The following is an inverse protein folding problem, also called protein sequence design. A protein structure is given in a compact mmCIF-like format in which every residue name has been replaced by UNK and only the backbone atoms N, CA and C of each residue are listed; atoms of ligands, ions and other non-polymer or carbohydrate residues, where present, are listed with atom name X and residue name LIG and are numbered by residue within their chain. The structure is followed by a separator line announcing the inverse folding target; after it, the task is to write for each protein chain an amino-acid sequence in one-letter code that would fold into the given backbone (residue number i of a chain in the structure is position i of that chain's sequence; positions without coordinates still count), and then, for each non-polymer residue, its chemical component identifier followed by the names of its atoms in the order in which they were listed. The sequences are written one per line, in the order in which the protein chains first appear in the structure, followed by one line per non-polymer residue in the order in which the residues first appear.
data_IF_084846820483
#
_entry.id   IF_084846820483
#
_cell.length_a   1.000
_cell.length_b   1.000
_cell.length_c   1.000
_cell.angle_alpha   90.00
_cell.angle_beta   90.00
_cell.angle_gamma   90.00
#
_symmetry.space_group_name_H-M   'P 1'
#
loop_
_entity.id
_entity.type
_entity.pdbx_description
1 polymer ?
#
# COMPACT_ATOMS: atom_id res chain seq x y z
N UNK A 1 14.64 -10.74 3.00
CA UNK A 1 15.61 -9.57 2.31
C UNK A 1 15.09 -8.29 2.06
N UNK A 2 16.16 -7.08 1.98
CA UNK A 2 15.62 -5.52 2.05
C UNK A 2 15.95 -5.15 0.49
N UNK A 3 15.26 -4.36 0.76
CA UNK A 3 15.27 -3.83 -0.79
C UNK A 3 16.28 -3.46 -1.15
N UNK A 4 17.49 -3.04 -0.78
CA UNK A 4 18.92 -2.83 -1.49
C UNK A 4 19.36 -4.07 -1.98
N UNK A 5 19.38 -5.18 -1.19
CA UNK A 5 19.60 -6.34 -1.71
C UNK A 5 18.66 -6.88 -3.10
N UNK A 6 17.53 -6.97 -2.62
CA UNK A 6 17.03 -7.11 -3.85
C UNK A 6 16.51 -6.35 -5.33
N UNK A 7 17.12 -5.24 -5.13
CA UNK A 7 17.43 -4.39 -6.26
C UNK A 7 18.75 -4.87 -7.20
N UNK A 8 19.85 -5.22 -6.30
CA UNK A 8 21.14 -6.18 -6.75
C UNK A 8 20.63 -7.38 -7.14
N UNK A 9 20.24 -8.62 -7.71
CA UNK A 9 19.62 -9.32 -8.05
C UNK A 9 19.31 -9.46 -9.69
N UNK A 10 19.64 -9.76 -10.37
CA UNK A 10 19.90 -9.63 -11.91
C UNK A 10 18.68 -9.54 -12.10
N UNK A 11 17.72 -8.69 -13.03
CA UNK A 11 16.31 -8.95 -13.55
C UNK A 11 16.15 -9.95 -15.07
N UNK A 12 17.49 -10.05 -15.32
CA UNK A 12 18.13 -11.47 -15.87
C UNK A 12 17.68 -12.89 -16.14
N UNK A 13 18.33 -12.82 -14.76
CA UNK A 13 18.20 -14.16 -14.05
C UNK A 13 16.95 -14.60 -14.07
N UNK A 14 16.01 -13.60 -13.32
CA UNK A 14 14.26 -14.04 -12.98
C UNK A 14 13.63 -14.39 -14.10
N UNK A 15 14.12 -13.61 -15.50
CA UNK A 15 13.40 -13.64 -16.57
C UNK A 15 13.98 -15.10 -17.31
N UNK A 16 15.06 -15.59 -17.31
CA UNK A 16 15.45 -16.82 -17.25
C UNK A 16 14.30 -18.19 -16.69
N UNK A 17 14.36 -17.37 -15.16
CA UNK A 17 13.80 -18.25 -14.43
C UNK A 17 12.10 -19.04 -14.59
N UNK A 18 11.85 -17.72 -15.34
CA UNK A 18 10.73 -17.35 -16.16
C UNK A 18 10.55 -18.37 -17.55
N UNK A 19 11.88 -18.66 -18.12
CA UNK A 19 11.64 -19.10 -19.27
C UNK A 19 11.64 -18.38 -20.51
N UNK A 20 12.04 -17.26 -20.39
CA UNK A 20 11.79 -15.83 -21.30
C UNK A 20 13.34 -15.78 -21.57
N UNK A 21 13.75 -15.67 -22.83
CA UNK A 21 14.81 -16.07 -23.53
C UNK A 21 14.96 -14.45 -24.62
N UNK A 22 15.88 -13.89 -24.44
CA UNK A 22 16.21 -12.69 -25.38
C UNK A 22 15.72 -13.17 -26.79
N UNK A 23 15.11 -12.33 -27.28
CA UNK A 23 14.69 -12.31 -29.06
C UNK A 23 16.07 -11.31 -29.64
N UNK A 24 16.48 -10.75 -28.87
CA UNK A 24 17.54 -9.22 -29.70
C UNK A 24 18.42 -9.12 -28.66
N UNK A 25 19.40 -8.43 -28.47
CA UNK A 25 20.47 -7.86 -27.83
C UNK A 25 21.16 -6.94 -28.89
N UNK A 26 21.35 -5.69 -27.87
CA UNK A 26 22.31 -4.43 -28.56
C UNK A 26 23.39 -4.30 -27.34
N UNK A 27 24.52 -4.23 -27.39
CA UNK A 27 25.23 -3.99 -26.39
C UNK A 27 24.87 -4.76 -24.93
N UNK A 28 24.39 -3.76 -24.20
CA UNK A 28 23.89 -3.96 -22.44
C UNK A 28 21.87 -3.87 -22.48
N UNK A 29 21.85 -3.99 -23.48
CA UNK A 29 20.36 -3.93 -24.29
C UNK A 29 19.60 -4.77 -24.34
N UNK A 30 18.88 -5.89 -23.68
CA UNK A 30 18.17 -7.31 -24.46
C UNK A 30 16.72 -6.93 -24.28
N UNK A 31 16.13 -7.40 -25.69
CA UNK A 31 14.87 -7.18 -25.86
C UNK A 31 14.35 -8.54 -25.94
N UNK A 32 12.96 -8.79 -24.90
CA UNK A 32 12.13 -10.14 -25.31
C UNK A 32 10.62 -9.81 -25.47
N UNK A 33 10.16 -10.68 -26.27
CA UNK A 33 8.77 -10.42 -26.20
C UNK A 33 8.56 -10.31 -24.54
N UNK A 34 7.06 -9.47 -24.35
CA UNK A 34 6.83 -9.12 -23.25
C UNK A 34 6.52 -10.22 -22.17
N UNK A 35 7.10 -10.55 -20.93
CA UNK A 35 6.82 -11.24 -19.94
C UNK A 35 5.16 -10.94 -19.52
N UNK A 36 4.70 -9.92 -19.66
CA UNK A 36 3.80 -9.29 -19.02
C UNK A 36 2.32 -9.70 -19.81
N UNK A 37 2.38 -10.03 -21.06
CA UNK A 37 0.87 -10.06 -21.60
C UNK A 37 1.32 -11.29 -23.16
N UNK A 38 0.82 -11.41 -24.29
CA UNK A 38 1.08 -12.06 -25.29
C UNK A 38 1.33 -11.14 -26.40
N UNK A 39 2.49 -11.61 -27.03
CA UNK A 39 2.57 -10.62 -28.27
C UNK A 39 3.12 -11.05 -28.92
N UNK A 40 3.66 -10.67 -30.23
CA UNK A 40 4.47 -11.37 -31.73
C UNK A 40 5.80 -10.78 -31.76
N UNK A 41 5.97 -9.52 -31.67
CA UNK A 41 7.27 -8.37 -31.77
C UNK A 41 8.13 -8.09 -30.32
N UNK A 42 9.01 -7.83 -30.08
CA UNK A 42 9.54 -8.09 -28.75
C UNK A 42 9.61 -6.28 -28.87
N UNK A 43 8.66 -6.17 -27.57
CA UNK A 43 8.73 -4.93 -26.65
C UNK A 43 8.85 -4.18 -25.36
N UNK A 44 9.39 -5.35 -24.79
CA UNK A 44 9.82 -5.38 -23.26
C UNK A 44 11.73 -5.62 -23.76
N UNK A 45 12.40 -4.86 -23.06
CA UNK A 45 13.77 -4.05 -22.81
C UNK A 45 14.64 -4.26 -21.32
N UNK A 46 15.10 -4.85 -21.34
CA UNK A 46 16.05 -5.00 -19.68
C UNK A 46 17.40 -4.29 -20.38
N UNK A 47 18.33 -3.47 -19.74
CA UNK A 47 19.30 -2.53 -19.58
C UNK A 47 20.46 -3.78 -18.25
N UNK A 48 21.40 -4.38 -18.69
CA UNK A 48 22.08 -5.09 -17.88
C UNK A 48 22.85 -4.52 -16.61
N UNK A 49 23.68 -3.53 -17.28
CA UNK A 49 24.31 -2.67 -16.33
C UNK A 49 23.35 -1.87 -15.68
N UNK A 50 22.14 -1.06 -16.33
CA UNK A 50 21.23 -0.38 -14.83
C UNK A 50 20.32 -1.75 -14.28
N UNK A 51 20.28 -2.55 -14.72
CA UNK A 51 19.24 -3.74 -13.81
C UNK A 51 18.44 -2.93 -13.85
N UNK A 52 17.79 -2.83 -15.18
CA UNK A 52 16.19 -2.12 -15.02
C UNK A 52 15.51 -2.47 -16.59
N UNK A 53 14.41 -2.33 -16.26
CA UNK A 53 13.73 -2.56 -17.26
C UNK A 53 12.77 -1.68 -17.83
N UNK A 54 12.12 -1.88 -19.29
CA UNK A 54 10.90 -0.93 -19.69
C UNK A 54 10.13 -1.80 -20.99
N UNK A 55 8.84 -1.75 -21.01
CA UNK A 55 8.22 -2.76 -21.48
C UNK A 55 7.19 -1.47 -22.65
N UNK A 56 7.85 -1.29 -23.67
CA UNK A 56 7.47 -0.36 -24.47
C UNK A 56 5.72 -0.25 -24.86
N UNK A 57 5.51 -1.90 -24.84
CA UNK A 57 3.87 -1.96 -25.38
C UNK A 57 2.70 -0.96 -24.11
N UNK A 58 3.17 -1.19 -22.95
CA UNK A 58 2.71 -0.86 -21.71
C UNK A 58 3.26 0.80 -21.47
N UNK A 59 4.17 1.18 -21.67
CA UNK A 59 4.73 2.39 -21.23
C UNK A 59 5.05 2.44 -20.22
N UNK A 60 5.65 1.04 -19.12
CA UNK A 60 5.63 0.87 -18.09
C UNK A 60 7.36 0.30 -17.90
N UNK A 61 7.84 0.75 -16.48
CA UNK A 61 9.49 0.52 -16.24
C UNK A 61 9.51 0.24 -14.87
N UNK A 62 10.69 -0.48 -14.44
CA UNK A 62 11.42 -0.15 -12.97
C UNK A 62 12.36 -1.15 -12.74
N UNK A 63 13.00 -1.35 -11.47
CA UNK A 63 13.73 -2.30 -11.31
C UNK A 63 13.19 -3.77 -11.13
N UNK A 64 13.94 -4.54 -10.63
CA UNK A 64 13.48 -6.15 -10.50
C UNK A 64 12.32 -6.52 -9.42
N UNK A 65 12.21 -5.47 -8.37
CA UNK A 65 10.98 -5.81 -7.34
C UNK A 65 9.73 -5.19 -8.17
N UNK A 66 9.69 -3.81 -9.21
CA UNK A 66 8.82 -3.75 -9.56
C UNK A 66 8.47 -4.70 -10.90
N UNK A 67 9.14 -5.21 -11.20
CA UNK A 67 8.84 -6.50 -12.39
C UNK A 67 8.33 -7.50 -12.30
N UNK A 68 8.50 -7.63 -10.75
CA UNK A 68 7.63 -8.74 -9.84
C UNK A 68 6.66 -8.66 -9.38
N UNK A 69 6.37 -7.73 -9.11
CA UNK A 69 5.21 -6.78 -8.42
C UNK A 69 4.14 -6.83 -9.46
N UNK A 70 4.42 -6.49 -10.93
CA UNK A 70 4.02 -6.01 -12.12
C UNK A 70 3.52 -7.55 -12.53
N UNK A 71 4.52 -8.55 -12.82
CA UNK A 71 4.11 -9.41 -13.34
C UNK A 71 3.08 -10.71 -12.59
N UNK A 72 3.08 -10.72 -11.09
CA UNK A 72 2.18 -11.62 -9.87
C UNK A 72 1.12 -10.94 -9.41
N UNK A 73 1.61 -9.44 -9.66
CA UNK A 73 0.32 -8.82 -8.78
C UNK A 73 1.23 -9.05 -7.20
N UNK A 74 2.16 -8.91 -7.15
CA UNK A 74 2.61 -9.18 -5.25
C UNK A 74 2.16 -8.26 -4.75
N UNK A 75 2.35 -8.08 -3.39
CA UNK A 75 2.87 -6.60 -2.60
C UNK A 75 4.13 -7.00 -2.77
N UNK A 76 4.91 -5.70 -2.33
CA UNK A 76 6.17 -5.57 -2.28
C UNK A 76 7.26 -6.04 -1.14
N UNK A 77 6.13 -7.19 -0.24
CA UNK A 77 6.69 -8.10 0.84
C UNK A 77 7.04 -9.16 0.21
N UNK A 78 5.58 -9.75 -0.57
CA UNK A 78 5.99 -11.12 -1.61
C UNK A 78 7.00 -10.73 -2.81
N UNK A 79 6.86 -9.62 -3.44
CA UNK A 79 8.16 -9.48 -3.96
C UNK A 79 9.53 -9.70 -3.37
N UNK A 80 9.74 -9.34 -2.37
CA UNK A 80 10.93 -9.49 -1.66
C UNK A 80 11.04 -11.41 -1.36
N UNK A 81 10.34 -11.67 -0.77
CA UNK A 81 10.36 -13.10 -0.22
C UNK A 81 10.25 -13.76 -1.39
N UNK A 82 10.12 -13.49 -2.68
CA UNK A 82 9.92 -14.11 -4.15
C UNK A 82 11.20 -13.91 -4.61
N UNK A 83 12.11 -12.71 -4.36
CA UNK A 83 13.54 -12.44 -4.77
C UNK A 83 14.39 -13.51 -4.31
N UNK A 84 14.39 -13.47 -2.58
CA UNK A 84 15.16 -14.71 -1.81
C UNK A 84 15.55 -15.71 -2.60
N UNK A 85 14.77 -16.52 -3.52
CA UNK A 85 15.19 -17.70 -4.08
C UNK A 85 16.64 -17.17 -5.57
N UNK A 86 16.59 -16.09 -5.34
CA UNK A 86 17.85 -15.53 -6.54
C UNK A 86 18.76 -15.00 -6.09
N UNK A 87 18.91 -14.75 -4.42
CA UNK A 87 20.30 -14.03 -3.73
C UNK A 87 21.47 -15.84 -3.61
N UNK A 88 22.53 -15.10 -4.29
CA UNK A 88 23.70 -16.13 -4.57
C UNK A 88 24.48 -16.39 -3.25
N UNK A 89 23.96 -15.39 -2.71
CA UNK A 89 24.67 -15.95 -0.72
C UNK A 89 24.50 -16.92 -0.12
N UNK A 90 22.90 -17.55 -0.26
CA UNK A 90 22.51 -18.63 0.02
C UNK A 90 22.94 -19.97 -0.63
N UNK A 91 24.04 -19.94 -1.33
CA UNK A 91 24.62 -20.95 -1.64
C UNK A 91 25.68 -21.99 -0.79
N UNK A 92 26.14 -21.38 0.32
CA UNK A 92 27.32 -21.70 1.37
C UNK A 92 26.66 -22.24 2.81
N UNK A 93 24.86 -22.72 2.62
CA UNK A 93 24.69 -22.93 4.11
C UNK A 93 24.05 -24.15 3.74
N UNK A 94 25.07 -25.50 4.18
CA UNK A 94 24.83 -26.65 4.50
C UNK A 94 22.83 -26.77 5.45
N UNK A 95 22.48 -27.87 4.78
CA UNK A 95 21.31 -28.17 5.96
C UNK A 95 21.44 -27.99 7.47
N UNK A 96 20.87 -27.09 8.24
CA UNK A 96 20.87 -27.41 9.71
C UNK A 96 19.45 -27.02 9.44
N UNK A 97 18.48 -28.10 10.22
CA UNK A 97 17.07 -27.91 10.55
C UNK A 97 17.04 -26.34 11.09
N UNK A 98 16.12 -25.65 10.94
CA UNK A 98 15.80 -24.65 11.64
C UNK A 98 14.53 -24.75 12.53
N UNK A 99 14.56 -24.86 13.61
CA UNK A 99 13.72 -24.71 14.86
C UNK A 99 13.53 -23.12 14.16
N UNK A 100 12.20 -22.78 14.34
CA UNK A 100 11.75 -21.68 14.36
C UNK A 100 12.21 -20.49 15.34
N UNK A 101 12.90 -20.26 15.07
CA UNK A 101 13.43 -18.46 15.72
C UNK A 101 12.62 -18.02 14.66
N UNK A 102 11.66 -17.36 15.62
CA UNK A 102 11.21 -15.73 15.33
C UNK A 102 12.15 -14.85 15.42
N UNK A 103 12.67 -14.23 13.91
CA UNK A 103 13.27 -13.01 13.74
C UNK A 103 12.64 -12.05 14.56
N UNK A 104 12.63 -11.86 15.56
CA UNK A 104 11.94 -10.21 16.04
C UNK A 104 12.53 -9.10 15.05
N UNK A 105 11.66 -9.07 14.50
CA UNK A 105 11.06 -7.92 13.76
C UNK A 105 12.22 -6.40 14.63
N UNK A 106 13.32 -6.22 13.54
CA UNK A 106 14.26 -5.03 14.03
C UNK A 106 13.04 -3.73 14.57
N UNK A 107 12.11 -3.73 14.49
CA UNK A 107 11.32 -2.82 14.66
C UNK A 107 10.60 -3.16 16.13
N UNK A 108 10.11 -2.87 17.71
CA UNK A 108 9.64 -2.46 18.39
C UNK A 108 8.88 -1.28 18.91
N UNK A 109 7.83 -1.91 19.50
CA UNK A 109 6.78 -0.60 20.16
C UNK A 109 6.83 -0.39 21.40
N UNK A 110 7.70 0.45 21.78
CA UNK A 110 8.08 0.90 23.08
C UNK A 110 7.21 1.41 23.96
N UNK A 111 5.87 2.55 22.89
CA UNK A 111 4.32 2.73 23.92
C UNK A 111 3.60 3.12 23.20
N UNK A 112 2.14 3.25 23.27
CA UNK A 112 0.92 3.59 22.39
C UNK A 112 -0.05 4.25 23.47
N UNK A 113 -0.56 5.84 23.17
CA UNK A 113 -0.78 6.52 23.95
C UNK A 113 -1.77 7.50 22.99
N UNK A 114 -3.00 8.54 23.83
CA UNK A 114 -3.65 9.12 23.05
C UNK A 114 -2.25 10.46 22.47
N UNK A 115 -2.83 10.56 21.32
CA UNK A 115 -1.55 11.95 20.71
C UNK A 115 -1.95 12.98 21.57
N UNK A 116 -0.66 13.53 21.96
CA UNK A 116 -0.54 14.31 22.84
C UNK A 116 0.80 15.02 22.01
N UNK A 117 2.04 14.50 21.16
CA UNK A 117 3.02 15.16 20.84
C UNK A 117 2.75 16.42 20.19
N UNK A 118 3.66 17.57 20.24
CA UNK A 118 3.07 18.62 19.81
C UNK A 118 3.40 18.65 18.30
N UNK A 119 4.25 17.97 17.37
CA UNK A 119 5.17 17.66 16.42
C UNK A 119 4.35 16.98 15.59
N UNK A 120 3.18 15.99 15.97
CA UNK A 120 2.13 15.35 15.52
C UNK A 120 0.94 15.94 15.44
N UNK A 121 0.42 16.90 16.51
CA UNK A 121 -0.47 17.84 16.58
C UNK A 121 -0.19 18.46 15.31
N UNK A 122 0.60 19.14 14.97
CA UNK A 122 0.68 20.58 13.86
C UNK A 122 0.85 19.38 12.36
N UNK A 123 1.19 18.39 12.79
CA UNK A 123 1.02 17.65 11.36
C UNK A 123 -0.35 17.49 10.78
N UNK A 124 -1.16 16.96 12.29
CA UNK A 124 -3.02 16.53 12.14
C UNK A 124 -3.55 18.10 11.86
N UNK A 125 -3.10 19.31 12.26
CA UNK A 125 -3.26 20.62 11.73
C UNK A 125 -3.10 20.72 10.34
N UNK A 126 -2.33 20.50 10.00
CA UNK A 126 -1.41 21.14 8.59
C UNK A 126 -2.39 20.20 7.53
N UNK A 127 -2.77 19.31 7.96
CA UNK A 127 -3.79 17.68 7.06
C UNK A 127 -5.48 18.43 7.58
N UNK A 128 -5.90 19.35 8.44
CA UNK A 128 -7.05 19.91 8.37
C UNK A 128 -8.04 19.15 9.49
N UNK A 129 -6.61 18.33 10.21
CA UNK A 129 -7.72 17.28 11.30
C UNK A 129 -7.36 18.05 12.32
N UNK A 130 -8.53 18.15 13.16
CA UNK A 130 -9.17 19.11 14.14
C UNK A 130 -9.09 18.17 15.49
N UNK A 131 -10.01 17.46 15.11
CA UNK A 131 -10.97 16.23 15.60
C UNK A 131 -10.78 15.03 16.29
N UNK A 132 -9.29 15.24 16.27
CA UNK A 132 -8.41 13.55 16.19
C UNK A 132 -8.94 13.18 17.66
N UNK A 133 -9.07 13.96 18.55
CA UNK A 133 -9.61 13.29 20.25
C UNK A 133 -10.11 12.09 20.22
N UNK A 134 -11.72 12.20 19.41
CA UNK A 134 -12.41 11.45 19.40
C UNK A 134 -12.37 10.33 18.81
N UNK A 135 -11.20 10.14 18.47
CA UNK A 135 -11.11 8.79 17.10
C UNK A 135 -9.87 7.98 18.09
N UNK A 136 -10.75 7.34 18.22
CA UNK A 136 -10.16 5.61 19.70
C UNK A 136 -9.40 4.96 18.51
N UNK A 137 -9.46 4.56 17.52
CA UNK A 137 -8.72 4.27 16.38
C UNK A 137 -7.02 4.92 16.20
N UNK A 138 -7.00 6.37 16.60
CA UNK A 138 -6.09 6.75 16.16
C UNK A 138 -5.24 7.21 17.54
N UNK A 139 -3.50 6.74 17.40
CA UNK A 139 -2.93 6.55 18.52
C UNK A 139 -1.59 7.56 18.25
N UNK A 140 -0.81 7.90 18.82
CA UNK A 140 0.80 8.08 19.45
C UNK A 140 1.18 7.21 19.73
N UNK A 141 2.00 6.65 18.47
CA UNK A 141 3.02 4.95 18.77
C UNK A 141 4.87 5.79 18.92
N UNK A 142 5.31 5.12 19.61
CA UNK A 142 6.35 5.29 20.27
C UNK A 142 6.95 3.69 19.89
N UNK A 143 8.44 3.95 19.05
CA UNK A 143 8.76 2.34 18.29
C UNK A 143 10.06 2.97 18.13
N UNK A 144 11.27 1.88 18.06
CA UNK A 144 12.34 2.03 17.63
C UNK A 144 12.67 1.16 16.70
N UNK A 145 13.71 1.59 16.04
CA UNK A 145 14.32 0.60 14.72
C UNK A 145 15.72 0.25 14.72
N UNK A 146 16.47 -0.56 15.28
CA UNK A 146 17.88 -0.75 15.81
C UNK A 146 18.73 0.21 16.50
N UNK A 147 17.16 0.42 17.90
CA UNK A 147 17.95 1.16 18.40
C UNK A 147 17.41 2.67 18.52
N UNK A 148 17.38 3.19 17.04
CA UNK A 148 16.76 4.39 16.96
C UNK A 148 15.68 4.73 17.41
N UNK A 149 14.97 5.86 17.92
CA UNK A 149 13.68 6.13 18.69
C UNK A 149 12.77 7.11 17.96
N UNK A 150 11.84 6.52 17.53
CA UNK A 150 10.32 7.21 16.16
C UNK A 150 9.71 7.42 17.28
N UNK A 151 8.70 8.37 16.99
CA UNK A 151 7.35 8.56 17.21
C UNK A 151 6.43 9.24 16.00
N UNK A 152 5.15 8.22 16.25
CA UNK A 152 4.45 8.73 14.98
C UNK A 152 2.89 8.38 15.20
N UNK A 153 1.83 9.12 14.13
CA UNK A 153 0.63 8.62 14.18
C UNK A 153 0.19 7.11 14.38
N UNK A 154 -0.22 7.00 14.82
CA UNK A 154 -1.05 5.30 14.35
C UNK A 154 -2.19 5.56 14.11
N UNK A 155 -2.94 4.80 13.51
CA UNK A 155 -3.81 3.87 13.12
C UNK A 155 -4.01 2.44 12.86
N UNK A 156 -5.04 1.90 14.70
CA UNK A 156 -5.30 0.58 14.31
C UNK A 156 -5.75 -0.34 13.39
N UNK A 157 -5.24 -1.29 13.28
CA UNK A 157 -6.15 -2.52 12.02
C UNK A 157 -6.57 -3.11 12.71
N UNK A 158 -7.22 -4.40 11.77
CA UNK A 158 -8.25 -5.10 12.85
C UNK A 158 -7.23 -6.83 13.30
N UNK A 159 -5.93 -6.94 12.45
CA UNK A 159 -4.52 -7.08 13.04
C UNK A 159 -4.02 -6.85 14.16
N UNK A 160 -4.77 -5.90 14.99
CA UNK A 160 -3.80 -5.20 15.62
C UNK A 160 -2.50 -4.53 15.92
N UNK A 161 -2.12 -4.55 14.46
CA UNK A 161 -1.14 -3.75 14.15
C UNK A 161 -1.75 -2.16 13.60
N UNK A 162 -0.70 -1.37 12.98
CA UNK A 162 -0.63 0.06 12.95
C UNK A 162 -0.68 0.72 11.89
N UNK A 163 -1.10 1.16 11.02
CA UNK A 163 -0.74 2.11 9.88
C UNK A 163 -0.11 3.80 10.34
N UNK A 164 1.05 3.75 10.02
CA UNK A 164 1.72 4.94 10.78
C UNK A 164 2.36 6.30 10.07
N UNK A 165 1.72 6.90 10.34
CA UNK A 165 1.99 8.13 9.20
C UNK A 165 2.62 9.38 10.62
N UNK A 166 3.62 9.92 10.07
CA UNK A 166 4.47 11.20 10.29
C UNK A 166 4.64 12.19 8.98
N UNK A 167 4.99 13.28 9.10
CA UNK A 167 5.50 13.75 7.82
C UNK A 167 7.02 13.36 7.39
N UNK A 168 7.66 12.40 7.76
CA UNK A 168 8.68 11.34 7.04
C UNK A 168 8.51 10.29 6.94
N UNK A 169 6.94 9.47 7.61
CA UNK A 169 7.06 8.45 7.63
C UNK A 169 5.91 7.85 7.23
N UNK A 170 5.76 6.65 6.66
CA UNK A 170 4.69 6.36 6.13
C UNK A 170 4.94 4.20 5.80
N UNK A 171 5.16 3.99 7.23
CA UNK A 171 5.09 2.19 7.34
C UNK A 171 3.62 1.69 8.18
N UNK A 172 3.98 0.67 8.59
CA UNK A 172 2.99 -0.19 8.85
C UNK A 172 3.58 -0.99 10.37
N UNK A 173 3.36 -1.43 11.13
CA UNK A 173 4.09 -1.91 12.38
C UNK A 173 2.99 -2.87 12.88
N UNK A 174 3.93 -3.83 12.75
CA UNK A 174 3.06 -5.12 13.18
C UNK A 174 2.44 -5.87 12.10
N UNK A 175 1.41 -6.65 11.78
CA UNK A 175 0.54 -7.25 11.05
C UNK A 175 0.08 -6.24 10.10
N UNK A 176 0.03 -6.39 8.81
CA UNK A 176 -0.59 -5.58 7.96
C UNK A 176 -2.34 -5.65 8.02
N UNK A 177 -3.41 -5.01 8.01
CA UNK A 177 -4.35 -5.41 7.62
C UNK A 177 -5.28 -4.35 7.20
N UNK A 178 -6.48 -4.51 7.00
CA UNK A 178 -8.01 -3.59 6.82
C UNK A 178 -8.04 -2.67 8.77
N UNK A 179 -8.53 -1.94 8.66
CA UNK A 179 -9.12 -0.93 9.65
C UNK A 179 -10.52 -1.29 9.43
N UNK A 180 -11.52 -2.26 10.07
CA UNK A 180 -13.20 -2.07 9.68
C UNK A 180 -13.61 -1.64 11.18
N UNK A 181 -14.36 -0.46 11.04
CA UNK A 181 -14.84 0.34 12.17
C UNK A 181 -16.74 0.19 11.97
N UNK A 182 -17.04 -1.04 12.86
CA UNK A 182 -18.64 -1.24 12.92
C UNK A 182 -19.53 -0.52 13.69
N UNK A 183 -20.36 0.09 13.29
CA UNK A 183 -21.29 1.23 14.06
C UNK A 183 -22.65 0.55 13.56
N UNK A 184 -23.06 -0.93 13.17
CA UNK A 184 -24.18 -1.71 12.90
C UNK A 184 -25.00 -1.74 11.64
N UNK A 185 -24.39 -0.41 10.90
CA UNK A 185 -25.34 0.10 9.63
C UNK A 185 -25.00 -1.02 8.53
N UNK A 186 -26.25 -1.00 7.72
CA UNK A 186 -26.17 -0.97 5.93
C UNK A 186 -25.20 -0.37 5.42
N UNK A 187 -24.95 0.74 5.34
CA UNK A 187 -24.18 1.69 4.52
C UNK A 187 -22.29 1.15 4.49
N UNK A 188 -21.44 0.91 3.65
CA UNK A 188 -20.07 0.67 4.03
C UNK A 188 -19.82 1.95 3.56
N UNK A 189 -18.75 2.34 3.91
CA UNK A 189 -17.90 3.58 3.22
C UNK A 189 -16.35 3.13 3.45
N UNK A 190 -15.78 3.11 2.34
CA UNK A 190 -14.82 2.50 2.05
C UNK A 190 -13.62 3.84 1.63
N UNK A 191 -12.48 3.64 2.67
CA UNK A 191 -11.49 4.90 2.29
C UNK A 191 -10.07 4.00 1.84
N UNK A 192 -9.24 4.71 0.72
CA UNK A 192 -7.88 4.16 1.21
C UNK A 192 -6.68 4.15 2.17
N UNK A 193 -7.20 5.52 2.70
CA UNK A 193 -5.92 5.73 3.76
C UNK A 193 -6.87 6.20 4.96
N UNK A 194 -6.60 6.22 6.12
CA UNK A 194 -6.85 6.54 7.32
C UNK A 194 -7.15 8.01 7.42
N UNK A 195 -6.60 8.97 6.78
CA UNK A 195 -6.51 10.39 6.92
C UNK A 195 -7.87 10.74 5.78
N UNK A 196 -8.25 10.18 4.56
CA UNK A 196 -9.68 9.85 3.85
C UNK A 196 -10.43 10.40 4.80
N UNK A 197 -10.65 9.03 5.56
CA UNK A 197 -11.58 8.78 6.82
C UNK A 197 -11.64 9.75 7.54
N UNK A 198 -10.30 10.31 8.16
CA UNK A 198 -10.69 11.15 9.32
C UNK A 198 -11.09 13.03 8.70
N UNK A 199 -10.50 12.56 7.49
CA UNK A 199 -11.66 14.06 6.67
C UNK A 199 -13.03 14.02 6.71
N UNK A 200 -13.17 12.72 6.62
CA UNK A 200 -14.75 12.31 5.96
C UNK A 200 -15.60 12.81 7.48
N UNK A 201 -15.07 12.10 8.37
CA UNK A 201 -15.89 12.46 10.00
C UNK A 201 -15.86 13.65 10.55
N UNK A 202 -14.42 14.69 10.21
CA UNK A 202 -14.68 15.88 10.84
C UNK A 202 -15.52 16.82 9.86
N UNK A 203 -15.41 16.49 8.47
CA UNK A 203 -16.52 17.12 7.47
C UNK A 203 -17.84 17.23 7.65
N UNK A 204 -18.66 15.59 7.87
CA UNK A 204 -19.54 15.72 8.71
C UNK A 204 -20.19 15.84 9.71
N UNK A 205 -19.75 16.01 10.68
CA UNK A 205 -20.29 16.64 12.33
C UNK A 205 -20.88 15.36 12.39
N UNK A 206 -21.13 14.34 11.88
CA UNK A 206 -22.19 13.51 12.53
C UNK A 206 -21.27 12.06 12.59
N UNK A 207 -21.93 11.51 13.84
CA UNK A 207 -21.33 10.08 14.22
C UNK A 207 -21.94 9.09 13.57
N UNK A 208 -21.81 7.65 13.74
CA UNK A 208 -22.14 6.55 13.13
C UNK A 208 -23.12 5.94 12.16
N UNK A 209 -22.97 6.77 11.23
CA UNK A 209 -24.20 6.60 10.49
C UNK A 209 -24.32 5.64 9.49
N UNK A 210 -22.98 4.88 9.53
CA UNK A 210 -22.25 3.96 8.36
C UNK A 210 -20.87 3.41 9.12
N UNK A 211 -20.58 2.60 8.85
CA UNK A 211 -19.76 1.39 8.78
C UNK A 211 -18.22 1.74 7.99
N UNK A 212 -17.29 1.76 8.37
CA UNK A 212 -16.05 1.96 7.67
C UNK A 212 -14.94 1.33 7.28
N UNK A 213 -14.78 1.25 6.11
CA UNK A 213 -13.47 0.20 5.95
C UNK A 213 -12.29 0.94 4.73
N UNK A 214 -11.07 0.86 5.80
CA UNK A 214 -9.92 1.69 5.56
C UNK A 214 -8.97 0.68 5.16
N UNK A 215 -8.61 0.53 3.67
CA UNK A 215 -7.93 -0.53 3.29
C UNK A 215 -6.51 -0.21 3.91
N UNK A 216 -5.98 0.78 4.34
CA UNK A 216 -4.92 0.82 4.31
C UNK A 216 -3.43 0.35 3.01
N UNK A 217 -3.91 -0.12 2.41
CA UNK A 217 -3.64 -0.57 0.53
C UNK A 217 -4.89 -0.93 0.47
N UNK A 218 -4.99 -0.74 -1.16
CA UNK A 218 -5.73 -0.93 -2.17
C UNK A 218 -5.66 -2.37 -2.46
N UNK A 219 -5.07 -3.02 -2.47
CA UNK A 219 -4.34 -4.61 -2.38
C UNK A 219 -4.96 -5.54 -1.62
N UNK A 220 -5.77 -4.70 -0.23
CA UNK A 220 -6.42 -5.48 0.78
C UNK A 220 -7.84 -6.36 0.34
N UNK A 221 -8.49 -5.07 -0.76
CA UNK A 221 -10.01 -5.20 -1.02
C UNK A 221 -9.59 -6.43 -1.46
N UNK A 222 -9.08 -7.50 -2.16
CA UNK A 222 -9.54 -8.78 -2.52
C UNK A 222 -9.85 -9.78 -1.68
N UNK A 223 -8.91 -9.45 -0.57
CA UNK A 223 -9.14 -10.45 0.43
C UNK A 223 -10.24 -10.22 1.49
N UNK A 224 -10.60 -8.89 1.44
CA UNK A 224 -12.30 -8.39 1.90
C UNK A 224 -13.35 -8.54 1.65
N UNK A 225 -13.56 -8.60 0.18
CA UNK A 225 -14.52 -8.65 -0.58
C UNK A 225 -15.72 -9.30 -0.31
N UNK A 226 -15.53 -10.72 0.84
CA UNK A 226 -16.87 -11.10 1.93
C UNK A 226 -17.68 -9.69 2.37
N UNK A 227 -17.16 -9.13 2.94
CA UNK A 227 -17.11 -7.95 3.90
C UNK A 227 -18.18 -7.20 3.28
N UNK A 228 -17.90 -6.79 1.65
CA UNK A 228 -18.72 -6.29 0.78
C UNK A 228 -20.00 -6.39 0.95
N UNK A 229 -20.44 -8.15 0.55
CA UNK A 229 -21.54 -8.73 0.31
C UNK A 229 -22.51 -8.23 1.71
N UNK A 230 -22.26 -8.13 3.09
CA UNK A 230 -23.16 -7.92 3.97
C UNK A 230 -23.73 -6.55 4.11
N UNK A 231 -22.90 -5.39 2.77
CA UNK A 231 -23.77 -4.43 3.32
C UNK A 231 -25.04 -3.83 2.27
N UNK A 232 -26.06 -3.64 2.24
CA UNK A 232 -27.20 -2.77 1.35
C UNK A 232 -26.43 -1.53 0.71
N UNK A 233 -25.97 -0.60 1.39
CA UNK A 233 -25.15 0.37 0.08
C UNK A 233 -23.53 0.67 0.31
N UNK A 234 -23.06 0.25 -0.22
CA UNK A 234 -21.47 0.83 -0.25
C UNK A 234 -21.07 2.44 -1.14
N UNK A 235 -20.22 3.15 -0.56
CA UNK A 235 -19.82 4.42 -0.82
C UNK A 235 -18.44 4.43 -1.08
N UNK A 236 -18.03 4.73 -2.40
CA UNK A 236 -16.28 4.64 -2.22
C UNK A 236 -15.28 5.91 -2.13
N UNK A 237 -14.54 6.08 -1.81
CA UNK A 237 -13.47 7.26 -1.60
C UNK A 237 -12.34 6.60 -1.88
N UNK A 238 -11.67 6.35 -2.71
CA UNK A 238 -10.41 5.81 -3.28
C UNK A 238 -9.90 6.91 -3.60
N UNK A 239 -8.20 7.05 -4.01
CA UNK A 239 -7.70 7.49 -4.64
C UNK A 239 -7.54 7.94 -5.63
N UNK A 240 -7.89 9.42 -6.70
CA UNK A 240 -7.66 9.15 -8.03
C UNK A 240 -5.95 9.58 -8.65
N UNK A 241 -6.12 7.74 -8.79
CA UNK A 241 -4.99 7.34 -9.37
C UNK A 241 -5.28 6.05 -10.18
N UNK A 242 -4.01 4.85 -10.31
CA UNK A 242 -4.63 3.74 -11.35
C UNK A 242 -5.13 2.85 -10.90
N UNK A 243 -4.47 2.66 -9.70
CA UNK A 243 -5.02 2.06 -8.75
C UNK A 243 -6.18 1.96 -7.78
N UNK A 244 -6.63 3.23 -7.64
CA UNK A 244 -7.99 3.55 -7.03
C UNK A 244 -8.82 3.24 -8.01
N UNK A 245 -8.50 3.61 -9.28
CA UNK A 245 -10.08 3.69 -10.17
C UNK A 245 -10.13 2.05 -10.58
N UNK A 246 -8.95 1.32 -10.49
CA UNK A 246 -8.99 -0.15 -10.80
C UNK A 246 -10.14 -1.03 -9.96
N UNK A 247 -9.75 -0.49 -8.54
CA UNK A 247 -10.30 -0.98 -7.53
C UNK A 247 -11.58 -0.28 -6.97
N UNK A 248 -12.40 0.96 -7.75
CA UNK A 248 -13.88 1.22 -7.80
C UNK A 248 -14.40 1.00 -8.65
N UNK A 249 -13.24 -0.01 -10.09
CA UNK A 249 -14.43 -0.51 -11.08
C UNK A 249 -14.84 -1.92 -10.39
N UNK A 250 -13.57 -2.58 -9.99
CA UNK A 250 -13.96 -3.90 -9.19
C UNK A 250 -15.11 -3.26 -8.26
N UNK A 251 -15.20 -2.78 -7.79
CA UNK A 251 -16.70 -2.83 -6.75
C UNK A 251 -17.46 -2.53 -7.86
N UNK A 252 -17.91 -1.92 -8.28
CA UNK A 252 -19.50 -1.38 -9.41
C UNK A 252 -19.41 -2.52 -10.27
N UNK A 253 -18.30 -2.93 -10.43
CA UNK A 253 -18.53 -4.30 -11.40
C UNK A 253 -19.21 -5.70 -11.02
N UNK A 254 -19.03 -5.91 -9.34
CA UNK A 254 -19.58 -6.80 -8.47
C UNK A 254 -20.76 -6.46 -7.71
N UNK A 255 -20.75 -5.21 -7.30
CA UNK A 255 -21.86 -5.03 -6.29
C UNK A 255 -22.39 -4.24 -7.11
N UNK A 256 -24.11 -3.86 -6.16
CA UNK A 256 -25.61 -3.67 -6.92
C UNK A 256 -25.87 -1.81 -6.88
N UNK A 257 -25.78 -1.70 -5.63
CA UNK A 257 -25.61 -0.10 -4.89
C UNK A 257 -23.93 0.38 -4.45
N UNK A 258 -23.71 0.77 -5.61
CA UNK A 258 -22.45 1.69 -5.24
C UNK A 258 -22.49 2.94 -5.64
N UNK A 259 -22.31 3.86 -4.84
CA UNK A 259 -21.70 5.04 -5.11
C UNK A 259 -20.49 5.63 -5.12
N UNK A 260 -19.43 5.97 -6.21
CA UNK A 260 -18.44 6.33 -6.45
C UNK A 260 -18.16 8.13 -5.99
N UNK A 261 -17.57 8.47 -4.86
CA UNK A 261 -17.27 9.51 -4.64
C UNK A 261 -16.26 10.97 -5.19
N UNK A 262 -15.01 9.81 -5.74
CA UNK A 262 -13.94 10.20 -6.54
C UNK A 262 -14.31 11.24 -7.29
N UNK A 263 -15.64 11.69 -7.91
CA UNK A 263 -15.75 12.71 -8.46
C UNK A 263 -16.18 14.19 -8.07
N UNK A 264 -15.84 13.85 -6.71
CA UNK A 264 -16.29 15.07 -6.03
C UNK A 264 -14.60 15.61 -5.44
N UNK A 265 -13.91 15.19 -5.85
CA UNK A 265 -12.25 15.66 -5.19
C UNK A 265 -11.50 15.23 -6.89
N UNK A 266 -11.50 14.86 -8.00
CA UNK A 266 -11.20 14.85 -9.19
C UNK A 266 -10.39 15.39 -9.52
N UNK A 267 -9.80 16.43 -8.75
CA UNK A 267 -8.60 17.54 -9.16
C UNK A 267 -7.68 17.03 -8.05
N UNK A 268 -7.80 16.68 -7.61
CA UNK A 268 -6.79 16.41 -6.54
C UNK A 268 -6.54 15.06 -5.88
N UNK A 269 -5.29 14.40 -5.72
CA UNK A 269 -5.13 12.96 -5.30
C UNK A 269 -5.93 12.28 -4.46
N UNK A 270 -6.40 12.84 -3.23
CA UNK A 270 -7.11 11.49 -2.39
C UNK A 270 -8.35 12.83 -1.83
N UNK A 271 -9.09 12.43 -1.04
CA UNK A 271 -10.12 12.85 -0.27
C UNK A 271 -9.55 14.17 1.10
N UNK A 272 -8.24 13.83 1.39
CA UNK A 272 -7.99 14.61 2.40
C UNK A 272 -6.99 15.62 1.41
N UNK A 273 -6.84 15.76 0.60
CA UNK A 273 -6.20 16.75 -0.43
C UNK A 273 -7.34 17.87 -0.37
N UNK A 274 -8.00 17.58 -1.34
CA UNK A 274 -9.53 18.02 -1.58
C UNK A 274 -9.83 18.61 0.13
N UNK A 275 -10.00 18.26 0.88
CA UNK A 275 -10.66 18.62 2.25
C UNK A 275 -9.73 19.58 2.44
N UNK A 276 -8.56 19.15 2.94
CA UNK A 276 -7.44 20.63 3.49
C UNK A 276 -7.68 21.70 2.11
N UNK A 277 -8.15 21.84 1.38
CA UNK A 277 -8.29 23.24 0.28
C UNK A 277 -9.47 24.15 0.38
N UNK A 278 -10.45 23.08 0.59
CA UNK A 278 -11.89 23.40 1.02
C UNK A 278 -12.18 24.38 2.30
N UNK A 279 -11.64 24.09 3.12
CA UNK A 279 -11.60 24.73 5.03
C UNK A 279 -10.56 26.13 4.51
N UNK A 280 -9.99 26.26 3.50
CA UNK A 280 -9.35 27.86 2.80
C UNK A 280 -10.40 28.62 2.26
N UNK A 281 -11.15 28.19 1.65
CA UNK A 281 -11.67 28.74 0.93
C UNK A 281 -13.29 29.49 1.63
N UNK A 282 -13.33 29.13 2.84
CA UNK A 282 -14.76 29.66 3.92
C UNK A 282 -13.88 30.70 4.79
N UNK A 283 -13.14 31.22 4.70
CA UNK A 283 -12.45 32.57 5.64
C UNK A 283 -12.09 33.41 4.51
#
# INVERSE_FOLDING_TARGET
MNTIKARAISIEKVLQNLGCEPVKTNGDDYWFLSPLRQEKTPSFKINRKLNKWFDHGEQIGGNVIDFVIQKFGFSVSEALEYLKKFDDSSFFFQKQVFESTEQKSEIEIEQIIPVQNFSLIQYLKSRRITNYKNVSNLKEIHYSIKEKKYFALGFRNNSGGFEVRSKYAKICLGKKDVSHIKNDSKCLRIFEGFFDYLSFIQKQKIGADSDYLILNSVAFLNKNLSILKTYELIETYLDNDAAGDKYTKLILDNYHIVINYQTIYKDFKDYNEWFSVQELAIR
#
